data_IF_963224412929
#
_entry.id   IF_963224412929
#
_cell.length_a   1.000
_cell.length_b   1.000
_cell.length_c   1.000
_cell.angle_alpha   90.00
_cell.angle_beta   90.00
_cell.angle_gamma   90.00
#
_symmetry.space_group_name_H-M   'P 1'
#
loop_
_entity.id
_entity.type
_entity.pdbx_description
1 polymer ?
#
# COMPACT_ATOMS: atom_id res chain seq x y z
N UNK A 1 9.78 6.60 19.20
CA UNK A 1 10.64 6.79 18.08
C UNK A 1 12.29 5.74 18.51
N UNK A 2 12.13 4.89 18.53
CA UNK A 2 13.08 4.13 18.29
C UNK A 2 12.99 3.62 16.95
N UNK A 3 12.01 2.93 16.46
CA UNK A 3 11.65 2.79 15.13
C UNK A 3 12.13 3.65 14.07
N UNK A 4 11.37 4.99 14.30
CA UNK A 4 11.30 6.41 13.28
C UNK A 4 12.96 6.78 13.36
N UNK A 5 13.91 6.42 14.32
CA UNK A 5 15.30 6.95 14.65
C UNK A 5 16.09 5.03 13.38
N UNK A 6 15.26 4.01 13.48
CA UNK A 6 15.92 3.01 12.90
C UNK A 6 15.12 3.18 11.80
N UNK A 7 14.40 3.17 10.79
CA UNK A 7 14.07 3.59 9.51
C UNK A 7 14.75 5.21 8.73
N UNK A 8 15.01 5.86 9.91
CA UNK A 8 15.91 7.09 9.50
C UNK A 8 17.22 6.98 9.01
N UNK A 9 17.82 6.05 10.33
CA UNK A 9 19.24 5.74 10.80
C UNK A 9 19.48 4.53 9.60
N UNK A 10 18.65 3.96 8.99
CA UNK A 10 18.63 3.06 7.49
C UNK A 10 19.09 3.75 6.35
N UNK A 11 18.81 4.92 6.63
CA UNK A 11 18.66 6.07 5.54
C UNK A 11 20.10 6.79 5.44
N UNK A 12 20.60 6.75 6.72
CA UNK A 12 21.78 7.90 6.69
C UNK A 12 22.86 7.40 6.37
N UNK A 13 23.05 6.34 6.06
CA UNK A 13 24.49 5.43 4.96
C UNK A 13 24.63 6.33 3.72
N UNK A 14 25.54 7.28 4.07
CA UNK A 14 26.19 8.08 3.21
C UNK A 14 25.68 8.21 1.53
N UNK A 15 24.95 9.78 1.44
CA UNK A 15 24.82 9.75 -0.16
C UNK A 15 26.13 9.07 -1.18
N UNK A 16 24.98 8.85 -2.47
CA UNK A 16 25.30 7.93 -3.24
C UNK A 16 26.82 8.53 -4.24
N UNK A 17 27.70 8.24 -4.42
CA UNK A 17 29.41 8.69 -4.71
C UNK A 17 30.04 7.51 -5.42
N UNK A 18 29.92 7.63 -6.77
CA UNK A 18 30.00 6.62 -7.97
C UNK A 18 29.38 5.36 -8.15
N UNK A 19 29.09 5.22 -9.46
CA UNK A 19 27.83 4.57 -10.03
C UNK A 19 28.00 2.85 -9.87
N UNK A 20 28.35 2.05 -8.74
CA UNK A 20 27.71 1.02 -8.24
C UNK A 20 26.93 0.43 -6.99
N UNK A 21 26.38 0.30 -7.21
CA UNK A 21 25.27 0.23 -5.57
C UNK A 21 26.10 -0.20 -5.14
N UNK A 22 26.14 0.30 -3.63
CA UNK A 22 26.96 -0.11 -2.52
C UNK A 22 26.80 -1.71 -1.64
N UNK A 23 25.82 -2.74 -2.44
CA UNK A 23 25.48 -3.69 -1.58
C UNK A 23 26.27 -4.99 -2.10
N UNK A 24 26.39 -5.87 -1.37
CA UNK A 24 27.08 -7.42 -2.07
C UNK A 24 25.98 -7.61 -3.01
N UNK A 25 26.15 -8.77 -3.90
CA UNK A 25 25.75 -9.52 -4.55
C UNK A 25 24.35 -10.47 -3.57
N UNK A 26 24.46 -10.90 -2.42
CA UNK A 26 23.98 -11.61 -1.76
C UNK A 26 22.86 -10.81 -1.24
N UNK A 27 22.79 -9.20 -0.83
CA UNK A 27 22.14 -8.03 -0.65
C UNK A 27 20.92 -8.12 -1.67
N UNK A 28 21.70 -8.03 -2.68
CA UNK A 28 21.30 -7.60 -4.26
C UNK A 28 19.51 -8.96 -4.26
N UNK A 29 20.43 -10.32 -4.24
CA UNK A 29 19.68 -11.60 -4.60
C UNK A 29 18.62 -11.59 -3.57
N UNK A 30 19.03 -11.67 -2.37
CA UNK A 30 17.90 -11.53 -0.98
C UNK A 30 16.80 -10.30 -1.60
N UNK A 31 17.28 -9.25 -2.10
CA UNK A 31 16.23 -7.97 -2.10
C UNK A 31 15.09 -8.67 -3.25
N UNK A 32 15.68 -8.88 -4.61
CA UNK A 32 15.22 -9.59 -5.03
C UNK A 32 13.96 -10.39 -5.21
N UNK A 33 14.70 -11.86 -4.18
CA UNK A 33 13.71 -12.92 -4.12
C UNK A 33 12.45 -12.20 -3.06
N UNK A 34 12.59 -11.42 -2.54
CA UNK A 34 11.48 -10.92 -1.65
C UNK A 34 10.39 -10.00 -2.26
N UNK A 35 11.20 -9.11 -3.42
CA UNK A 35 10.33 -8.80 -4.57
C UNK A 35 9.29 -9.75 -4.94
N UNK A 36 10.42 -10.63 -5.86
CA UNK A 36 9.27 -11.86 -6.75
C UNK A 36 8.50 -12.47 -6.17
N UNK A 37 8.72 -13.05 -4.61
CA UNK A 37 7.85 -13.40 -4.18
C UNK A 37 6.65 -12.50 -3.16
N UNK A 38 6.52 -11.69 -2.75
CA UNK A 38 5.34 -10.66 -2.48
C UNK A 38 5.03 -10.22 -3.86
N UNK A 39 4.79 -10.59 -5.12
CA UNK A 39 4.19 -10.23 -6.03
C UNK A 39 3.79 -9.26 -6.75
N UNK A 40 4.85 -7.85 -6.18
CA UNK A 40 4.45 -6.27 -6.14
C UNK A 40 4.37 -6.12 -7.25
N UNK A 41 4.51 -6.56 -8.47
CA UNK A 41 3.98 -6.34 -10.26
C UNK A 41 4.35 -7.60 -10.68
N UNK A 42 3.70 -8.03 -12.27
CA UNK A 42 4.13 -9.22 -12.52
C UNK A 42 5.57 -8.44 -13.52
N UNK A 43 6.44 -7.82 -13.06
CA UNK A 43 7.17 -6.98 -13.58
C UNK A 43 8.35 -6.97 -12.73
N UNK A 44 9.10 -7.25 -13.41
CA UNK A 44 10.79 -7.76 -12.51
C UNK A 44 11.08 -6.17 -11.80
N UNK A 45 11.45 -5.79 -10.77
CA UNK A 45 11.86 -4.44 -10.40
C UNK A 45 13.17 -4.15 -10.70
N UNK A 46 13.43 -3.29 -10.82
CA UNK A 46 15.00 -2.55 -11.41
C UNK A 46 16.25 -2.41 -10.05
N UNK A 47 16.76 -2.58 -10.27
CA UNK A 47 17.81 -2.68 -8.94
C UNK A 47 18.07 -0.66 -8.53
N UNK A 48 17.87 0.25 -9.60
CA UNK A 48 17.33 1.51 -9.74
C UNK A 48 16.35 2.07 -9.22
N UNK A 49 15.25 1.53 -9.19
CA UNK A 49 14.15 1.65 -8.20
C UNK A 49 14.31 2.24 -6.58
N UNK A 50 13.68 3.09 -6.41
CA UNK A 50 14.08 3.87 -4.97
C UNK A 50 13.11 2.76 -3.98
N UNK A 51 12.52 1.82 -4.22
CA UNK A 51 11.70 0.97 -3.27
C UNK A 51 12.88 0.04 -3.04
N UNK A 52 13.14 -0.82 -4.44
CA UNK A 52 14.25 -2.04 -4.10
C UNK A 52 15.52 -1.55 -3.67
N UNK A 53 16.50 0.20 -3.63
CA UNK A 53 17.18 0.38 -2.50
C UNK A 53 17.19 0.79 -1.41
N UNK A 54 15.77 0.82 -1.13
CA UNK A 54 15.50 1.20 0.18
C UNK A 54 15.21 -0.39 1.24
N UNK A 55 14.81 -1.09 0.26
CA UNK A 55 14.45 -2.45 1.27
C UNK A 55 16.08 -2.88 0.90
N UNK A 56 16.50 -2.85 0.49
CA UNK A 56 18.46 -3.14 0.08
C UNK A 56 19.01 -2.89 1.15
N UNK A 57 18.90 -1.18 1.50
CA UNK A 57 19.48 -0.57 3.04
C UNK A 57 19.16 -1.26 3.71
N UNK A 58 18.20 -1.93 4.17
CA UNK A 58 17.27 -2.99 5.46
C UNK A 58 18.21 -4.31 5.34
N UNK A 59 18.01 -5.04 4.13
CA UNK A 59 18.76 -6.19 4.22
C UNK A 59 20.22 -6.09 4.42
N UNK A 60 21.29 -5.43 3.73
CA UNK A 60 22.08 -5.28 4.65
C UNK A 60 22.57 -5.27 5.77
N UNK A 61 22.06 -4.51 6.93
CA UNK A 61 22.18 -4.52 7.83
C UNK A 61 21.71 -5.60 9.15
N UNK A 62 20.34 -6.03 8.06
CA UNK A 62 19.28 -7.39 8.68
C UNK A 62 20.41 -8.79 8.43
N UNK A 63 21.20 -9.08 7.07
CA UNK A 63 21.63 -10.33 6.76
C UNK A 63 23.17 -10.18 8.17
N UNK A 64 23.52 -9.06 8.50
CA UNK A 64 24.78 -9.06 9.02
C UNK A 64 24.47 -9.51 10.69
N UNK A 65 23.32 -8.95 11.03
CA UNK A 65 22.72 -9.33 12.31
C UNK A 65 22.17 -10.88 12.30
N UNK A 66 21.54 -11.62 11.38
CA UNK A 66 21.12 -12.67 11.22
C UNK A 66 22.64 -13.80 11.60
N UNK A 67 23.86 -13.74 10.73
CA UNK A 67 25.41 -13.59 10.61
C UNK A 67 25.40 -14.44 12.12
N UNK A 68 25.85 -12.96 12.32
CA UNK A 68 25.91 -12.96 13.94
C UNK A 68 25.02 -13.47 15.00
N UNK A 69 24.24 -13.48 15.04
CA UNK A 69 22.61 -14.17 16.05
C UNK A 69 22.59 -13.33 16.89
N UNK A 70 22.80 -11.90 16.19
CA UNK A 70 21.99 -10.50 16.53
C UNK A 70 20.73 -9.73 16.99
N UNK A 71 19.28 -10.60 17.93
CA UNK A 71 18.54 -10.15 18.27
C UNK A 71 18.58 -8.55 18.34
N UNK A 72 17.49 -7.92 17.61
CA UNK A 72 16.52 -6.35 17.85
C UNK A 72 15.07 -6.77 18.29
N UNK A 73 14.92 -5.44 18.98
CA UNK A 73 13.55 -5.24 19.12
C UNK A 73 12.75 -4.22 18.34
N UNK A 74 11.41 -5.04 17.83
CA UNK A 74 10.46 -4.10 17.27
C UNK A 74 9.33 -3.60 18.09
N UNK A 75 9.10 -2.46 18.86
CA UNK A 75 8.29 -1.74 19.50
C UNK A 75 7.49 -1.43 18.90
N UNK A 76 6.58 -1.77 17.45
CA UNK A 76 5.69 -1.76 16.81
C UNK A 76 5.46 -3.50 16.57
N UNK A 77 5.97 -4.15 17.36
CA UNK A 77 5.68 -5.62 17.04
C UNK A 77 3.93 -5.77 17.11
N UNK A 78 3.34 -5.92 18.12
CA UNK A 78 2.15 -5.54 18.32
C UNK A 78 0.77 -4.99 17.49
N UNK A 79 1.31 -4.13 17.35
CA UNK A 79 0.47 -3.36 16.39
C UNK A 79 0.44 -3.72 14.60
N UNK A 80 1.78 -3.74 14.74
CA UNK A 80 1.88 -4.91 13.49
C UNK A 80 0.99 -6.29 12.90
N UNK A 81 1.20 -6.78 13.83
CA UNK A 81 0.71 -7.87 14.19
C UNK A 81 -1.17 -7.81 14.07
N UNK A 82 -1.27 -6.97 14.65
CA UNK A 82 -2.67 -6.40 14.78
C UNK A 82 -3.79 -6.10 13.01
N UNK A 83 -2.40 -5.01 12.71
CA UNK A 83 -3.08 -3.60 11.37
C UNK A 83 -2.56 -4.61 10.34
N UNK A 84 -1.65 -5.40 10.05
CA UNK A 84 -1.30 -6.23 8.89
C UNK A 84 -1.13 -8.14 8.97
N UNK A 85 -2.24 -7.80 9.44
CA UNK A 85 -2.12 -10.25 9.80
C UNK A 85 -2.06 -10.58 8.71
N UNK A 86 -2.69 -10.32 7.08
CA UNK A 86 -1.72 -11.01 5.99
C UNK A 86 -0.25 -10.97 5.68
N UNK A 87 0.38 -9.26 5.86
CA UNK A 87 1.52 -8.99 4.92
C UNK A 87 2.75 -10.37 5.99
N UNK A 88 1.88 -9.99 7.52
CA UNK A 88 3.18 -10.89 8.65
C UNK A 88 2.97 -12.52 8.37
N UNK A 89 1.72 -12.90 7.95
CA UNK A 89 1.64 -14.30 7.39
C UNK A 89 2.71 -14.75 6.19
N UNK A 90 2.16 -14.13 5.29
CA UNK A 90 2.90 -13.93 4.07
C UNK A 90 4.61 -13.69 4.46
N UNK A 91 4.89 -12.19 5.19
CA UNK A 91 6.65 -12.31 5.29
C UNK A 91 6.97 -13.30 6.06
N UNK A 92 6.37 -13.87 6.96
CA UNK A 92 7.11 -15.18 7.39
C UNK A 92 7.05 -16.33 6.93
N UNK A 93 6.49 -16.61 5.97
CA UNK A 93 6.46 -17.48 4.75
C UNK A 93 7.83 -17.52 3.85
N UNK A 94 7.56 -16.17 3.43
CA UNK A 94 8.97 -16.22 2.20
C UNK A 94 10.25 -16.21 2.96
N UNK A 95 9.72 -15.38 4.32
CA UNK A 95 11.58 -15.51 4.95
C UNK A 95 12.12 -16.48 5.22
N UNK A 96 11.30 -17.72 5.76
CA UNK A 96 11.43 -19.16 5.76
C UNK A 96 11.81 -19.84 4.67
N UNK A 97 11.36 -19.53 3.50
CA UNK A 97 12.07 -19.65 2.19
C UNK A 97 12.99 -19.31 1.87
N UNK A 98 13.38 -17.77 2.48
CA UNK A 98 14.69 -17.19 2.15
C UNK A 98 15.69 -17.50 2.63
N UNK A 99 15.64 -17.58 4.01
CA UNK A 99 16.66 -18.56 4.77
C UNK A 99 17.14 -19.69 4.63
N UNK A 100 16.40 -20.67 4.06
CA UNK A 100 16.53 -21.71 3.13
C UNK A 100 17.42 -21.62 1.82
N UNK A 101 17.06 -20.58 1.57
CA UNK A 101 17.79 -20.59 -0.29
C UNK A 101 19.02 -20.12 0.07
N UNK A 102 19.26 -18.98 1.14
CA UNK A 102 20.31 -18.19 1.29
C UNK A 102 21.45 -18.44 2.26
N UNK A 103 20.65 -19.51 3.43
CA UNK A 103 21.99 -20.12 3.80
C UNK A 103 22.17 -19.56 5.29
N UNK A 104 20.69 -18.63 5.75
CA UNK A 104 21.11 -18.02 7.00
C UNK A 104 19.97 -18.12 8.27
N UNK A 105 20.18 -17.75 9.31
CA UNK A 105 19.36 -18.26 10.91
C UNK A 105 18.22 -17.65 10.37
N UNK A 106 16.74 -18.39 11.06
CA UNK A 106 15.20 -17.71 10.91
C UNK A 106 15.15 -16.64 11.47
N UNK A 107 14.24 -15.49 10.65
CA UNK A 107 13.91 -14.18 11.43
C UNK A 107 13.38 -14.17 12.27
N UNK A 108 13.60 -13.38 13.06
CA UNK A 108 12.28 -13.34 14.27
C UNK A 108 11.05 -12.54 14.01
N UNK A 109 10.16 -12.42 14.64
CA UNK A 109 8.70 -11.48 14.41
C UNK A 109 9.42 -10.35 14.79
N UNK A 110 10.33 -10.10 15.32
CA UNK A 110 10.81 -8.40 15.45
C UNK A 110 11.00 -8.00 13.95
N UNK A 111 12.30 -8.51 13.60
CA UNK A 111 12.68 -8.59 11.85
C UNK A 111 11.41 -8.73 10.94
N UNK A 112 10.63 -9.80 10.89
CA UNK A 112 9.71 -9.64 9.82
C UNK A 112 8.71 -8.50 9.78
N UNK A 113 8.18 -7.94 11.57
CA UNK A 113 7.98 -6.98 11.40
C UNK A 113 8.49 -5.64 10.86
N UNK A 114 10.14 -6.09 10.84
CA UNK A 114 10.32 -4.12 9.65
C UNK A 114 9.82 -4.47 8.65
N UNK A 115 10.14 -5.87 7.93
CA UNK A 115 9.99 -6.29 6.41
C UNK A 115 8.14 -5.83 6.23
N UNK A 116 7.54 -6.14 7.05
CA UNK A 116 5.93 -5.77 7.25
C UNK A 116 5.57 -4.50 6.32
N UNK A 117 6.70 -3.33 7.38
CA UNK A 117 6.17 -2.04 7.64
C UNK A 117 6.99 -1.17 5.98
N UNK A 118 7.92 -1.98 5.40
CA UNK A 118 7.97 -1.49 3.71
C UNK A 118 7.10 -2.04 3.03
N UNK A 119 6.92 -3.56 2.90
CA UNK A 119 5.50 -3.54 2.29
C UNK A 119 4.83 -3.15 2.26
N UNK A 120 3.82 -2.86 3.31
CA UNK A 120 2.82 -1.99 3.34
C UNK A 120 3.00 -0.79 2.97
N UNK A 121 4.08 0.25 2.87
CA UNK A 121 4.37 1.60 2.66
C UNK A 121 4.51 1.32 0.73
N UNK A 122 5.48 -0.18 0.37
CA UNK A 122 4.73 -0.11 -1.40
C UNK A 122 3.71 -0.65 -2.06
N UNK A 123 3.22 -1.12 -1.01
CA UNK A 123 1.46 -1.53 -1.35
C UNK A 123 0.93 -0.27 -1.65
N UNK A 124 0.96 0.66 -0.40
CA UNK A 124 -0.01 1.82 -0.49
C UNK A 124 0.20 2.79 -1.64
N UNK A 125 2.23 2.62 -2.12
CA UNK A 125 2.17 3.88 -3.10
C UNK A 125 1.94 3.20 -4.50
N UNK A 126 1.15 2.35 -4.29
CA UNK A 126 1.51 1.36 -5.74
C UNK A 126 -0.26 0.71 -6.06
N UNK A 127 -1.06 0.96 -5.41
CA UNK A 127 -2.69 1.21 -4.85
C UNK A 127 -3.12 1.97 -6.29
N UNK A 128 -2.91 1.21 -7.27
CA UNK A 128 -4.06 2.13 -8.07
C UNK A 128 -5.50 3.18 -7.44
N UNK A 129 -5.25 4.40 -8.35
CA UNK A 129 -6.19 4.80 -7.80
C UNK A 129 -7.41 4.23 -8.13
N UNK A 130 -8.52 3.89 -7.96
CA UNK A 130 -10.25 3.33 -7.52
C UNK A 130 -10.43 3.97 -8.83
N UNK A 131 -10.89 3.58 -9.79
CA UNK A 131 -11.63 4.22 -10.67
C UNK A 131 -13.41 4.92 -10.24
N UNK A 132 -13.46 6.04 -9.92
CA UNK A 132 -14.76 6.72 -8.87
C UNK A 132 -15.62 7.00 -9.95
N UNK A 133 -16.85 6.91 -9.39
CA UNK A 133 -17.70 8.05 -10.35
C UNK A 133 -18.24 8.82 -9.23
N UNK A 134 -18.76 10.19 -9.30
CA UNK A 134 -19.63 10.94 -8.23
C UNK A 134 -20.79 10.97 -9.03
N UNK A 135 -21.89 10.88 -7.73
CA UNK A 135 -23.45 10.34 -8.75
C UNK A 135 -23.81 11.57 -7.88
N UNK A 136 -24.64 12.47 -8.06
CA UNK A 136 -25.41 13.17 -7.16
C UNK A 136 -27.27 13.77 -8.17
N UNK A 137 -27.60 14.31 -7.07
CA UNK A 137 -29.72 14.61 -7.63
C UNK A 137 -29.27 15.87 -7.90
N UNK A 138 -28.84 16.65 -7.62
CA UNK A 138 -28.20 18.21 -8.44
C UNK A 138 -27.65 18.68 -8.99
N UNK A 139 -27.46 19.63 -9.90
CA UNK A 139 -26.53 19.81 -10.96
C UNK A 139 -25.40 20.29 -11.21
N UNK A 140 -24.94 20.42 -12.10
CA UNK A 140 -23.27 20.47 -12.26
C UNK A 140 -22.61 21.23 -11.00
N UNK A 141 -23.23 22.26 -10.55
CA UNK A 141 -22.33 23.38 -9.90
C UNK A 141 -21.96 22.51 -8.42
N UNK A 142 -22.77 22.07 -7.41
CA UNK A 142 -22.88 21.15 -6.89
C UNK A 142 -22.13 19.86 -6.39
N UNK A 143 -21.81 19.12 -7.78
CA UNK A 143 -21.40 18.17 -7.76
C UNK A 143 -20.39 18.29 -8.04
N UNK A 144 -19.89 19.31 -8.65
CA UNK A 144 -18.21 19.47 -8.77
C UNK A 144 -17.76 20.14 -7.78
N UNK A 145 -18.40 20.75 -6.72
CA UNK A 145 -17.57 21.09 -5.46
C UNK A 145 -17.02 19.79 -4.74
N UNK A 146 -18.23 18.52 -4.64
CA UNK A 146 -18.14 17.58 -3.65
C UNK A 146 -16.65 17.17 -4.70
N UNK A 147 -16.46 16.74 -6.16
CA UNK A 147 -15.35 16.41 -6.89
C UNK A 147 -14.00 16.79 -6.37
N UNK A 148 -14.56 18.68 -6.84
CA UNK A 148 -12.72 19.18 -6.18
C UNK A 148 -12.58 18.68 -4.82
N UNK A 149 -13.14 18.54 -3.31
CA UNK A 149 -13.69 18.18 -2.11
C UNK A 149 -12.13 16.74 -2.23
N UNK A 150 -13.21 15.66 -2.24
CA UNK A 150 -12.65 14.53 -3.02
C UNK A 150 -11.23 14.27 -3.27
N UNK A 151 -11.28 15.00 -4.88
CA UNK A 151 -9.52 15.17 -5.10
C UNK A 151 -8.48 15.24 -4.45
N UNK A 152 -8.84 16.24 -3.53
CA UNK A 152 -8.56 17.24 -2.76
C UNK A 152 -7.64 16.63 -1.48
N UNK A 153 -8.76 15.54 -1.01
CA UNK A 153 -8.98 14.89 0.55
C UNK A 153 -8.16 13.70 0.31
N UNK A 154 -8.73 12.77 -1.20
CA UNK A 154 -8.28 11.60 -1.23
C UNK A 154 -7.51 11.11 -2.71
N UNK A 155 -6.45 10.73 -2.34
CA UNK A 155 -5.34 10.62 -3.36
C UNK A 155 -5.58 9.27 -4.29
N UNK A 156 -6.20 8.30 -2.66
CA UNK A 156 -7.05 6.91 -3.54
C UNK A 156 -7.99 6.81 -4.62
N UNK A 157 -8.69 7.92 -4.87
CA UNK A 157 -9.60 8.10 -5.83
C UNK A 157 -9.42 8.63 -7.72
N UNK A 158 -9.69 8.09 -8.16
CA UNK A 158 -9.38 8.91 -9.79
C UNK A 158 -10.73 9.02 -9.96
N UNK A 159 -11.80 9.95 -10.06
CA UNK A 159 -12.52 10.71 -10.45
C UNK A 159 -12.62 11.03 -11.94
N UNK A 160 -13.42 9.99 -12.44
CA UNK A 160 -13.29 9.57 -13.91
C UNK A 160 -14.59 10.79 -14.63
N UNK A 161 -15.66 10.34 -13.97
CA UNK A 161 -16.80 11.10 -14.21
C UNK A 161 -17.82 12.07 -12.58
N UNK A 162 -18.82 12.91 -12.92
CA UNK A 162 -19.76 13.28 -12.67
C UNK A 162 -20.98 12.71 -13.15
N UNK A 163 -21.93 11.61 -12.86
CA UNK A 163 -23.04 11.32 -13.52
C UNK A 163 -24.43 11.82 -12.74
N UNK A 164 -25.74 12.18 -13.31
CA UNK A 164 -26.79 12.21 -12.55
C UNK A 164 -27.02 10.21 -11.92
N UNK A 165 -28.10 10.34 -11.49
CA UNK A 165 -28.25 9.16 -10.96
C UNK A 165 -29.20 8.18 -12.50
N UNK A 166 -29.62 8.77 -12.97
CA UNK A 166 -30.34 8.32 -14.06
C UNK A 166 -29.33 7.60 -15.59
N UNK A 167 -28.42 7.97 -14.99
CA UNK A 167 -26.80 7.56 -16.09
C UNK A 167 -26.18 6.47 -15.41
N UNK A 168 -26.37 5.99 -14.56
CA UNK A 168 -25.32 5.41 -13.24
C UNK A 168 -25.67 3.96 -14.37
N UNK A 169 -27.03 3.36 -14.53
CA UNK A 169 -26.65 2.35 -14.98
C UNK A 169 -26.52 1.93 -16.59
N UNK A 170 -26.19 3.05 -17.82
CA UNK A 170 -25.58 3.05 -18.86
C UNK A 170 -24.12 3.25 -18.74
N UNK A 171 -23.48 4.02 -17.45
CA UNK A 171 -22.06 4.14 -16.78
C UNK A 171 -21.56 2.49 -16.72
N UNK A 172 -22.14 1.97 -15.88
CA UNK A 172 -21.57 1.20 -15.55
C UNK A 172 -21.31 -0.42 -16.03
N UNK A 173 -22.57 -0.37 -17.28
CA UNK A 173 -22.14 -1.08 -18.49
C UNK A 173 -21.26 -1.36 -19.48
N UNK A 174 -21.42 0.15 -19.79
CA UNK A 174 -19.90 1.17 -20.54
C UNK A 174 -18.41 1.10 -20.18
N UNK A 175 -18.63 0.83 -18.73
CA UNK A 175 -17.43 0.76 -18.33
C UNK A 175 -17.32 -0.38 -16.77
N UNK A 176 -16.79 -1.46 -17.53
CA UNK A 176 -16.72 -2.58 -16.40
C UNK A 176 -15.86 -2.56 -15.90
N UNK A 177 -14.92 -1.42 -15.44
CA UNK A 177 -13.63 -1.43 -14.84
C UNK A 177 -14.00 -0.40 -13.73
N UNK A 178 -15.00 0.29 -13.46
CA UNK A 178 -15.49 1.01 -12.62
C UNK A 178 -15.05 0.46 -10.85
N UNK A 179 -14.50 1.14 -10.10
CA UNK A 179 -14.03 0.60 -9.00
C UNK A 179 -15.34 1.17 -7.82
N UNK A 180 -15.61 1.80 -7.92
CA UNK A 180 -16.10 2.93 -6.50
C UNK A 180 -17.07 4.22 -6.93
N UNK A 181 -18.57 3.69 -6.45
CA UNK A 181 -19.15 5.25 -6.46
C UNK A 181 -19.40 6.04 -4.96
N UNK A 182 -19.31 7.73 -5.30
CA UNK A 182 -19.24 8.52 -4.23
C UNK A 182 -20.59 8.99 -4.69
N UNK A 183 -22.25 8.83 -3.44
CA UNK A 183 -23.12 9.59 -3.66
C UNK A 183 -23.61 9.98 -2.82
N UNK A 184 -24.48 11.24 -3.52
CA UNK A 184 -24.85 11.98 -2.60
C UNK A 184 -26.82 11.20 -2.28
N UNK A 185 -27.06 10.53 -2.96
CA UNK A 185 -28.38 10.03 -3.05
C UNK A 185 -28.04 8.32 -2.71
N UNK A 186 -29.50 8.12 -1.97
CA UNK A 186 -29.31 6.59 -1.33
C UNK A 186 -29.63 5.21 -2.46
N UNK A 187 -28.75 4.12 -2.95
CA UNK A 187 -28.31 3.60 -3.69
C UNK A 187 -29.24 2.09 -3.03
N UNK A 188 -29.82 1.42 -3.79
CA UNK A 188 -30.78 0.34 -3.50
C UNK A 188 -29.10 -0.58 -3.30
N UNK A 189 -29.36 -1.68 -1.96
CA UNK A 189 -28.28 -2.79 -2.54
C UNK A 189 -29.61 -4.01 -2.58
N UNK A 190 -28.55 -4.76 -2.70
CA UNK A 190 -26.90 -4.75 -3.45
C UNK A 190 -26.89 -4.31 -4.80
N UNK A 191 -25.73 -3.23 -5.10
CA UNK A 191 -25.21 -2.81 -6.05
C UNK A 191 -24.33 -3.65 -6.74
N UNK A 192 -24.12 -3.23 -7.99
CA UNK A 192 -22.66 -4.44 -8.66
C UNK A 192 -21.51 -3.51 -8.34
N UNK A 193 -21.19 -2.45 -8.50
CA UNK A 193 -20.20 -1.92 -7.54
C UNK A 193 -20.41 -1.15 -6.24
N UNK A 194 -19.12 -1.06 -5.41
CA UNK A 194 -19.47 -0.50 -4.42
C UNK A 194 -19.65 0.25 -4.19
N UNK A 195 -20.39 1.37 -3.16
CA UNK A 195 -20.68 2.66 -2.91
C UNK A 195 -20.52 3.39 -1.51
N UNK A 196 -20.90 4.59 -1.44
CA UNK A 196 -20.75 5.08 -0.37
C UNK A 196 -21.62 6.90 -0.49
N UNK A 197 -22.48 6.88 0.26
CA UNK A 197 -23.51 7.46 0.88
C UNK A 197 -22.68 8.86 1.48
N UNK A 198 -22.42 10.09 1.24
CA UNK A 198 -22.01 11.00 1.74
C UNK A 198 -22.72 12.38 1.51
N UNK A 199 -22.55 13.40 2.02
CA UNK A 199 -23.25 14.71 2.19
C UNK A 199 -22.11 15.34 1.03
N UNK A 200 -23.01 16.43 0.16
CA UNK A 200 -22.54 17.81 -0.86
C UNK A 200 -21.11 17.91 0.15
N UNK A 201 -21.14 18.31 1.48
CA UNK A 201 -20.77 19.03 2.34
C UNK A 201 -18.55 17.84 2.72
N UNK A 202 -19.35 16.74 2.94
CA UNK A 202 -18.27 15.64 2.82
C UNK A 202 -17.52 15.75 4.30
N UNK A 203 -18.69 15.47 5.23
CA UNK A 203 -18.43 15.57 7.01
C UNK A 203 -17.09 14.84 6.96
N UNK A 204 -16.76 14.88 8.67
CA UNK A 204 -15.72 13.92 8.97
C UNK A 204 -16.56 12.62 9.58
N UNK A 205 -17.47 12.19 9.65
CA UNK A 205 -18.14 10.83 9.18
C UNK A 205 -18.27 10.32 8.03
N UNK A 206 -18.39 11.51 6.75
CA UNK A 206 -18.58 10.78 5.40
C UNK A 206 -17.10 10.39 4.96
N UNK A 207 -15.96 11.36 5.63
CA UNK A 207 -14.77 10.87 5.49
C UNK A 207 -13.94 9.74 5.97
N UNK A 208 -14.38 9.35 6.93
CA UNK A 208 -14.37 7.83 8.07
C UNK A 208 -14.80 6.87 6.95
N UNK A 209 -15.98 7.30 6.85
CA UNK A 209 -16.45 5.85 5.49
C UNK A 209 -16.23 5.87 4.42
N UNK A 210 -15.71 6.75 3.60
CA UNK A 210 -14.85 6.57 2.35
C UNK A 210 -13.50 5.93 2.73
N UNK A 211 -12.48 6.36 3.66
CA UNK A 211 -12.07 5.88 4.02
C UNK A 211 -11.48 4.33 4.42
N UNK A 212 -12.80 3.74 4.93
CA UNK A 212 -13.03 2.49 5.52
C UNK A 212 -13.23 1.63 4.64
N UNK A 213 -13.83 2.27 2.94
CA UNK A 213 -14.42 1.63 1.97
C UNK A 213 -13.48 1.37 1.20
N UNK A 214 -12.48 2.68 1.02
CA UNK A 214 -11.53 2.44 0.13
C UNK A 214 -10.59 1.54 0.12
N UNK A 215 -10.23 1.81 1.73
CA UNK A 215 -8.82 0.61 2.09
C UNK A 215 -9.89 -1.17 2.03
N UNK A 216 -11.28 -1.27 2.33
CA UNK A 216 -12.10 -2.73 2.18
C UNK A 216 -11.56 -2.71 0.32
N UNK A 217 -11.81 -2.34 -0.20
CA UNK A 217 -11.59 -2.45 -1.70
C UNK A 217 -10.27 -2.80 -2.37
N UNK A 218 -9.35 -2.02 -1.47
CA UNK A 218 -7.92 -2.13 -2.04
C UNK A 218 -7.49 -3.78 -1.46
N UNK A 219 -8.14 -4.06 -0.60
CA UNK A 219 -7.51 -5.24 0.45
C UNK A 219 -7.91 -6.42 0.23
N UNK A 220 -9.19 -6.20 -0.75
CA UNK A 220 -9.41 -7.70 -0.83
C UNK A 220 -9.09 -8.69 -2.08
#
# INVERSE_FOLDING_TARGET
DYLYQYVVSSRLQKPFSSGKLPFSQRVLDVTHYYFSRMCMDNREIETTDPDFVDLASHISPLLRRLDNRVQIKNSLLSQILLTYPNLVKELTTISKEVSLVFGFASLSLDEIGFLVLYFARFQEKRARPLKTVVMCTSGVGTSELLRARLEKQFSELDIIDVVAYHQLDELINLDPDLDFIVTTVALQEPASVPFVLVSVFLTEGDKQRLQAKIQEINYE
#
